data_IF_203799450049
#
_entry.id   IF_203799450049
#
_cell.length_a   1.000
_cell.length_b   1.000
_cell.length_c   1.000
_cell.angle_alpha   90.00
_cell.angle_beta   90.00
_cell.angle_gamma   90.00
#
_symmetry.space_group_name_H-M   'P 1'
#
loop_
_entity.id
_entity.type
_entity.pdbx_description
1 polymer ?
#
# COMPACT_ATOMS: atom_id res chain seq x y z
N UNK A 1 22.20 -12.20 -9.40
CA UNK A 1 23.12 -11.57 -9.89
C UNK A 1 23.22 -11.52 -10.84
N UNK A 2 22.90 -12.26 -11.93
CA UNK A 2 22.59 -11.75 -13.88
C UNK A 2 21.42 -10.61 -13.71
N UNK A 3 20.34 -10.29 -13.36
CA UNK A 3 19.47 -9.37 -13.15
C UNK A 3 20.26 -7.95 -12.70
N UNK A 4 20.82 -7.62 -11.71
CA UNK A 4 21.70 -6.23 -11.70
C UNK A 4 22.63 -6.37 -12.78
N UNK A 5 23.34 -7.10 -13.09
CA UNK A 5 24.14 -6.90 -14.44
C UNK A 5 23.78 -6.59 -16.08
N UNK A 6 22.72 -6.69 -16.18
CA UNK A 6 21.55 -6.35 -17.39
C UNK A 6 21.19 -5.03 -16.69
N UNK A 7 20.99 -4.78 -15.95
CA UNK A 7 20.10 -3.43 -15.44
C UNK A 7 21.80 -2.54 -15.33
N UNK A 8 22.64 -3.22 -15.06
CA UNK A 8 23.64 -1.67 -15.56
C UNK A 8 24.14 -1.56 -16.70
N UNK A 9 24.16 -2.79 -17.15
CA UNK A 9 24.93 -2.85 -18.61
C UNK A 9 23.79 -1.64 -19.58
N UNK A 10 22.56 -2.14 -19.31
CA UNK A 10 21.71 -0.86 -20.00
C UNK A 10 22.00 0.24 -19.86
N UNK A 11 21.99 0.91 -18.43
CA UNK A 11 22.14 2.31 -17.89
C UNK A 11 23.74 2.71 -18.37
N UNK A 12 24.51 2.04 -18.15
CA UNK A 12 26.06 2.50 -18.84
C UNK A 12 25.92 2.55 -20.16
N UNK A 13 25.24 1.81 -21.29
CA UNK A 13 25.37 1.78 -22.57
C UNK A 13 24.36 3.24 -22.80
N UNK A 14 23.51 3.34 -22.38
CA UNK A 14 22.81 5.13 -22.57
C UNK A 14 23.39 6.28 -22.21
N UNK A 15 23.97 6.13 -21.52
CA UNK A 15 25.08 6.94 -20.85
C UNK A 15 26.48 6.90 -22.01
N UNK A 16 27.28 5.74 -22.35
CA UNK A 16 27.81 6.13 -23.28
C UNK A 16 27.98 6.89 -24.55
N UNK A 17 26.67 6.91 -25.12
CA UNK A 17 26.74 7.93 -26.37
C UNK A 17 26.90 8.94 -26.71
N UNK A 18 26.66 10.23 -25.17
CA UNK A 18 26.32 11.15 -24.70
C UNK A 18 27.42 12.05 -24.55
N UNK A 19 27.31 13.09 -24.99
CA UNK A 19 28.54 14.20 -24.95
C UNK A 19 28.83 15.04 -24.33
N UNK A 20 27.90 15.60 -23.82
CA UNK A 20 27.97 16.56 -22.37
C UNK A 20 27.28 15.76 -21.12
N UNK A 21 28.00 16.89 -20.28
CA UNK A 21 27.37 16.52 -18.49
C UNK A 21 25.93 16.53 -18.27
N UNK A 22 25.38 17.52 -19.25
CA UNK A 22 23.80 17.50 -19.22
C UNK A 22 22.86 16.36 -19.64
N UNK A 23 23.43 16.19 -20.84
CA UNK A 23 22.73 15.02 -21.57
C UNK A 23 22.91 13.49 -20.49
N UNK A 24 24.59 13.57 -19.83
CA UNK A 24 24.08 12.38 -18.90
C UNK A 24 23.23 12.73 -17.63
N UNK A 25 23.24 13.63 -16.85
CA UNK A 25 22.72 13.93 -15.93
C UNK A 25 20.69 13.58 -16.42
N UNK A 26 20.54 14.68 -17.85
CA UNK A 26 19.21 14.18 -18.50
C UNK A 26 18.75 12.81 -18.33
N UNK A 27 19.87 11.84 -18.42
CA UNK A 27 19.44 10.59 -18.94
C UNK A 27 19.26 9.87 -17.52
N UNK A 28 19.86 10.06 -16.86
CA UNK A 28 19.81 9.54 -15.11
C UNK A 28 18.61 10.16 -14.71
N UNK A 29 18.20 11.43 -14.64
CA UNK A 29 16.63 12.02 -14.19
C UNK A 29 15.57 11.05 -14.69
N UNK A 30 15.82 11.15 -15.42
CA UNK A 30 15.38 10.22 -16.45
C UNK A 30 14.80 8.72 -15.98
N UNK A 31 15.73 8.10 -15.89
CA UNK A 31 15.73 6.57 -15.91
C UNK A 31 15.90 6.44 -14.22
N UNK A 32 15.65 7.41 -13.44
CA UNK A 32 15.33 7.70 -12.31
C UNK A 32 13.61 7.71 -11.62
N UNK A 33 13.62 8.42 -12.82
CA UNK A 33 11.98 8.76 -12.66
C UNK A 33 11.15 7.63 -13.21
N UNK A 34 11.84 6.89 -14.23
CA UNK A 34 11.00 5.59 -14.72
C UNK A 34 10.78 4.82 -13.49
N UNK A 35 12.37 4.01 -12.46
CA UNK A 35 12.63 3.46 -11.96
C UNK A 35 11.44 3.96 -10.85
N UNK A 36 11.11 5.17 -10.36
CA UNK A 36 10.52 5.87 -9.23
C UNK A 36 8.78 5.41 -10.09
N UNK A 37 8.41 5.68 -10.97
CA UNK A 37 7.03 5.16 -11.84
C UNK A 37 6.91 3.65 -11.36
N UNK A 38 7.69 2.69 -12.03
CA UNK A 38 7.62 1.34 -11.76
C UNK A 38 6.80 0.79 -10.20
N UNK A 39 8.05 1.47 -9.40
CA UNK A 39 8.29 1.15 -8.24
C UNK A 39 6.38 1.56 -7.75
N UNK A 40 6.11 2.54 -8.10
CA UNK A 40 4.73 2.91 -7.87
C UNK A 40 3.67 2.14 -8.17
N UNK A 41 3.81 1.83 -9.41
CA UNK A 41 2.98 0.72 -10.08
C UNK A 41 2.60 -0.01 -9.74
N UNK A 42 3.86 -1.13 -9.14
CA UNK A 42 3.98 -1.78 -8.58
C UNK A 42 2.95 -2.16 -7.10
N UNK A 43 3.84 -1.41 -6.27
CA UNK A 43 3.43 -0.97 -5.02
C UNK A 43 2.07 -0.63 -4.77
N UNK A 44 0.98 0.27 -5.91
CA UNK A 44 -0.35 0.20 -5.76
C UNK A 44 -1.22 -0.95 -6.06
N UNK A 45 -0.84 -1.68 -7.37
CA UNK A 45 -1.41 -2.97 -7.91
C UNK A 45 -1.03 -4.14 -6.90
N UNK A 46 0.20 -3.91 -5.88
CA UNK A 46 -0.11 -5.16 -4.81
C UNK A 46 -0.83 -4.72 -3.38
N UNK A 47 -0.92 -3.45 -3.47
CA UNK A 47 -1.96 -2.64 -2.34
C UNK A 47 -3.70 -2.92 -2.83
N UNK A 48 -4.16 -2.82 -3.74
CA UNK A 48 -5.61 -2.85 -4.40
C UNK A 48 -5.80 -4.51 -4.26
N UNK A 49 -4.69 -4.87 -5.18
CA UNK A 49 -4.87 -6.52 -4.40
C UNK A 49 -4.66 -7.20 -3.32
N UNK A 50 -4.52 -6.66 -2.00
CA UNK A 50 -4.13 -7.09 -0.62
C UNK A 50 -5.63 -7.58 -0.45
N UNK A 51 -5.82 -8.50 -0.01
CA UNK A 51 -7.28 -9.00 0.63
C UNK A 51 -7.01 -9.76 2.28
N UNK A 52 -7.20 -9.17 2.93
CA UNK A 52 -7.48 -10.09 4.51
C UNK A 52 -8.02 -11.63 3.92
N UNK A 53 -7.56 -12.68 4.84
CA UNK A 53 -8.14 -13.89 4.87
C UNK A 53 -8.68 -13.97 6.09
N UNK A 54 -9.68 -14.35 6.76
CA UNK A 54 -10.33 -15.50 7.94
C UNK A 54 -9.43 -15.30 8.69
N UNK A 55 -8.41 -16.42 8.14
CA UNK A 55 -7.10 -16.88 8.86
C UNK A 55 -6.15 -16.06 9.61
N UNK A 56 -6.20 -15.12 8.89
CA UNK A 56 -5.06 -13.99 8.70
C UNK A 56 -5.03 -12.89 10.45
N UNK A 57 -4.16 -12.81 11.10
CA UNK A 57 -4.41 -11.84 11.93
C UNK A 57 -4.38 -10.32 11.40
N UNK A 58 -5.64 -9.80 12.44
CA UNK A 58 -5.72 -8.28 11.76
C UNK A 58 -4.59 -7.43 12.00
N UNK A 59 -3.82 -7.66 13.26
CA UNK A 59 -2.58 -7.05 13.51
C UNK A 59 -1.61 -7.40 12.67
N UNK A 60 -0.95 -8.43 11.94
CA UNK A 60 -0.39 -8.84 11.03
C UNK A 60 -1.10 -7.96 9.44
N UNK A 61 -1.91 -8.00 9.04
CA UNK A 61 -2.77 -7.29 8.26
C UNK A 61 -2.60 -5.56 8.20
N UNK A 62 -3.08 -5.49 9.22
CA UNK A 62 -2.84 -4.30 9.75
C UNK A 62 -0.89 -3.50 9.13
N UNK A 63 -0.63 -4.24 9.73
CA UNK A 63 1.33 -4.33 9.78
C UNK A 63 1.62 -4.25 8.36
N UNK A 64 1.00 -5.11 7.65
CA UNK A 64 1.44 -5.24 6.00
C UNK A 64 1.01 -3.66 4.86
N UNK A 65 -0.49 -3.61 5.55
CA UNK A 65 -0.64 -2.93 4.98
C UNK A 65 -0.27 -1.10 5.01
N UNK A 66 0.46 -0.66 6.20
CA UNK A 66 0.73 0.02 6.55
C UNK A 66 2.63 0.55 6.32
N UNK A 67 3.14 -0.75 5.99
CA UNK A 67 4.06 -0.77 5.35
C UNK A 67 3.90 -0.77 3.66
N UNK A 68 2.85 -0.68 3.48
CA UNK A 68 2.59 -0.56 1.75
C UNK A 68 2.60 1.14 1.75
N UNK A 69 1.64 1.72 2.76
CA UNK A 69 1.49 3.19 2.97
C UNK A 69 2.97 3.80 3.06
N UNK A 70 3.93 3.30 3.92
CA UNK A 70 4.98 4.03 3.92
C UNK A 70 6.12 3.94 2.80
N UNK A 71 5.45 2.99 2.08
CA UNK A 71 6.94 2.66 0.84
C UNK A 71 6.60 3.70 -0.25
N UNK A 72 4.74 3.81 -0.50
CA UNK A 72 4.45 4.65 -1.41
C UNK A 72 4.81 6.00 -1.09
N UNK A 73 4.82 6.68 0.19
CA UNK A 73 5.14 7.55 0.65
C UNK A 73 6.61 8.00 0.43
N UNK A 74 7.46 6.94 0.71
CA UNK A 74 8.63 7.00 0.12
C UNK A 74 9.15 7.49 -1.45
N UNK A 75 8.11 7.22 -2.29
CA UNK A 75 7.94 7.26 -3.57
C UNK A 75 7.20 8.47 -4.05
N UNK A 76 7.28 9.10 -3.05
CA UNK A 76 6.48 10.60 -3.37
C UNK A 76 5.56 10.67 -3.82
N UNK A 77 4.04 9.63 -3.14
CA UNK A 77 3.08 9.24 -3.63
C UNK A 77 2.11 9.22 -2.24
N UNK A 78 1.95 9.82 -1.54
CA UNK A 78 0.91 9.61 -0.52
C UNK A 78 -0.68 9.32 -0.77
N UNK A 79 -1.34 8.53 0.09
CA UNK A 79 -2.68 7.96 0.21
C UNK A 79 -3.18 8.79 1.38
N UNK A 80 -4.00 9.85 1.17
CA UNK A 80 -5.38 10.38 2.18
C UNK A 80 -5.78 9.35 3.27
N UNK A 81 -5.66 9.88 4.23
CA UNK A 81 -6.31 9.53 5.42
C UNK A 81 -7.50 8.70 5.23
N UNK A 82 -8.70 9.38 5.05
CA UNK A 82 -9.82 8.41 4.22
C UNK A 82 -10.04 7.67 3.54
N UNK A 83 -8.86 7.94 2.56
CA UNK A 83 -8.76 6.93 1.58
C UNK A 83 -8.05 5.34 2.01
N UNK A 84 -7.35 5.72 3.06
CA UNK A 84 -6.89 4.72 3.83
C UNK A 84 -7.95 3.65 4.66
N UNK A 85 -8.44 4.69 5.30
CA UNK A 85 -9.74 4.09 5.65
C UNK A 85 -11.03 3.22 5.00
N UNK A 86 -10.71 4.07 3.74
CA UNK A 86 -11.79 3.36 2.59
C UNK A 86 -11.18 1.79 2.63
N UNK A 87 -9.59 2.05 1.83
CA UNK A 87 -8.98 0.73 1.54
C UNK A 87 -8.99 -0.39 2.74
N UNK A 88 -8.59 0.01 3.90
CA UNK A 88 -8.55 -1.21 4.89
C UNK A 88 -10.06 -2.02 4.93
N UNK A 89 -11.23 -0.74 5.21
CA UNK A 89 -12.84 -1.66 4.85
C UNK A 89 -13.12 -2.29 3.88
N UNK A 90 -12.36 -2.17 2.57
CA UNK A 90 -12.81 -2.53 1.53
C UNK A 90 -12.54 -3.88 1.45
N UNK A 91 -10.69 -4.08 2.04
CA UNK A 91 -10.27 -5.25 1.95
C UNK A 91 -10.33 -6.24 2.94
N UNK A 92 -10.90 -6.17 3.77
CA UNK A 92 -11.74 -7.05 4.66
C UNK A 92 -12.83 -8.67 4.34
N UNK A 93 -12.63 -9.75 4.65
CA UNK A 93 -13.17 -10.90 4.15
C UNK A 93 -14.74 -10.81 4.60
N UNK A 94 -15.51 -10.74 3.81
CA UNK A 94 -17.17 -10.81 3.94
C UNK A 94 -18.02 -10.89 5.34
N UNK A 95 -16.82 -11.59 6.36
CA UNK A 95 -17.88 -12.26 7.70
C UNK A 95 -17.74 -10.69 8.27
N UNK A 96 -16.45 -9.79 8.19
CA UNK A 96 -16.49 -8.72 8.78
C UNK A 96 -17.57 -7.66 8.21
N UNK A 97 -18.80 -8.52 7.06
CA UNK A 97 -19.56 -7.31 6.12
C UNK A 97 -20.68 -6.14 7.21
N UNK A 98 -21.03 -6.91 8.30
CA UNK A 98 -21.93 -6.02 9.48
C UNK A 98 -21.49 -5.14 10.07
N UNK A 99 -19.80 -5.38 10.13
CA UNK A 99 -19.19 -4.04 10.93
C UNK A 99 -19.12 -2.51 9.83
N UNK A 100 -18.57 -3.62 8.41
CA UNK A 100 -18.56 -2.24 8.00
C UNK A 100 -19.93 -1.70 7.25
N UNK A 101 -21.42 -1.98 7.50
CA UNK A 101 -22.48 -1.40 7.74
C UNK A 101 -22.91 -0.79 8.81
N UNK A 102 -22.38 -1.21 9.76
CA UNK A 102 -22.64 -0.49 11.04
C UNK A 102 -21.04 0.96 11.19
N UNK A 103 -20.11 0.95 10.44
CA UNK A 103 -19.17 1.73 10.58
C UNK A 103 -19.83 3.18 9.84
N UNK A 104 -20.01 2.42 8.25
CA UNK A 104 -20.55 3.30 7.19
C UNK A 104 -21.88 3.99 7.46
N UNK A 105 -22.99 3.54 8.09
CA UNK A 105 -24.16 4.02 8.77
C UNK A 105 -23.92 4.88 9.80
N UNK A 106 -22.87 4.86 11.13
CA UNK A 106 -22.62 5.41 11.87
C UNK A 106 -21.79 6.94 11.82
N UNK A 107 -21.22 6.89 10.72
CA UNK A 107 -20.28 8.15 10.29
C UNK A 107 -21.07 9.55 9.45
N UNK A 108 -21.76 9.99 10.62
CA UNK A 108 -22.37 10.85 9.75
C UNK A 108 -21.62 12.39 9.27
N UNK A 109 -20.36 12.02 9.33
CA UNK A 109 -19.68 13.39 9.48
C UNK A 109 -18.51 12.66 8.18
N UNK A 110 -18.29 12.78 7.32
CA UNK A 110 -17.05 12.37 6.32
C UNK A 110 -15.73 12.66 6.69
N UNK A 111 -15.40 12.40 7.96
CA UNK A 111 -13.98 12.15 8.58
C UNK A 111 -13.88 10.92 9.17
N UNK A 112 -14.01 9.60 8.51
CA UNK A 112 -13.70 8.39 9.17
C UNK A 112 -11.65 8.77 9.22
N UNK A 113 -11.36 8.39 10.20
CA UNK A 113 -9.43 8.06 10.01
C UNK A 113 -9.36 6.86 10.14
N UNK A 114 -8.10 6.51 9.72
CA UNK A 114 -7.85 5.04 9.43
C UNK A 114 -7.22 4.33 10.73
N UNK A 115 -7.32 5.19 11.87
CA UNK A 115 -7.31 4.26 13.52
C UNK A 115 -8.13 4.46 14.07
N UNK A 116 -9.10 4.97 13.65
CA UNK A 116 -10.60 4.68 14.07
C UNK A 116 -11.14 3.38 13.86
N UNK A 117 -11.24 3.06 12.22
CA UNK A 117 -11.78 1.96 11.50
C UNK A 117 -10.64 0.85 12.38
N UNK A 118 -9.58 0.93 12.78
CA UNK A 118 -8.25 0.09 13.24
C UNK A 118 -9.09 -0.42 14.07
N UNK A 119 -9.31 0.26 15.31
CA UNK A 119 -10.12 0.14 16.52
C UNK A 119 -11.13 -0.99 16.22
N UNK A 120 -12.10 -0.21 15.45
CA UNK A 120 -13.51 -0.98 15.37
C UNK A 120 -12.98 -2.37 15.00
N UNK A 121 -12.03 -2.63 14.04
CA UNK A 121 -11.78 -3.98 13.60
C UNK A 121 -11.47 -5.02 14.43
N UNK A 122 -10.01 -4.32 15.62
CA UNK A 122 -9.85 -5.36 16.94
C UNK A 122 -10.74 -5.26 17.55
N UNK A 123 -11.66 -4.44 18.08
CA UNK A 123 -13.32 -4.46 19.07
C UNK A 123 -13.75 -5.71 18.18
N UNK A 124 -14.03 -5.77 16.95
CA UNK A 124 -14.79 -7.01 17.00
C UNK A 124 -14.10 -8.27 16.16
N UNK A 125 -12.87 -8.44 16.24
CA UNK A 125 -12.03 -9.80 16.40
C UNK A 125 -11.89 -10.47 17.61
N UNK A 126 -12.17 -9.64 18.29
CA UNK A 126 -11.84 -9.83 20.30
C UNK A 126 -13.37 -10.49 20.51
N UNK A 127 -14.11 -9.88 19.48
CA UNK A 127 -15.87 -10.04 20.08
C UNK A 127 -16.10 -11.31 19.62
N UNK A 128 -15.42 -11.71 18.29
CA UNK A 128 -15.77 -12.82 17.33
C UNK A 128 -14.91 -14.22 18.14
N UNK A 129 -13.22 -13.93 18.16
CA UNK A 129 -12.67 -14.72 19.56
C UNK A 129 -13.18 -15.39 20.49
N UNK A 130 -14.56 -14.56 21.37
CA UNK A 130 -14.97 -14.64 22.68
C UNK A 130 -16.04 -15.82 21.96
N UNK A 131 -16.63 -15.73 21.08
CA UNK A 131 -18.41 -16.72 20.86
C UNK A 131 -17.46 -17.81 20.01
N UNK A 132 -16.54 -18.20 19.64
CA UNK A 132 -16.09 -19.29 19.27
C UNK A 132 -15.20 -20.17 20.60
N UNK A 133 -14.73 -19.75 21.58
CA UNK A 133 -14.49 -19.83 22.69
C UNK A 133 -15.52 -20.85 24.01
N UNK A 134 -16.63 -20.44 23.33
CA UNK A 134 -18.05 -21.15 24.11
C UNK A 134 -19.07 -21.79 23.23
#
# INVERSE_FOLDING_TARGET
MEKLEKKTYSVLSSVLEKKTAKEIWDALMKLYEIKSLHTRIFLKRKLYTLWMSESTSVTDYINNMNTLFSQLTASDYKIVENERAELLLQSLPDSYDQLIINITNNNIADHLTFDDVVDAILEEESRRKNKEDR
#
